data_IF_030738293325
#
_entry.id   IF_030738293325
#
_cell.length_a   1.000
_cell.length_b   1.000
_cell.length_c   1.000
_cell.angle_alpha   90.00
_cell.angle_beta   90.00
_cell.angle_gamma   90.00
#
_symmetry.space_group_name_H-M   'P 1'
#
loop_
_entity.id
_entity.type
_entity.pdbx_description
1 polymer ?
#
# COMPACT_ATOMS: atom_id res chain seq x y z
N UNK A 1 -49.53 -31.89 -62.76
CA UNK A 1 -48.44 -31.91 -61.96
C UNK A 1 -48.10 -30.56 -60.82
N UNK A 2 -48.74 -30.92 -59.47
CA UNK A 2 -49.21 -30.46 -58.43
C UNK A 2 -47.64 -30.82 -57.05
N UNK A 3 -46.41 -29.85 -57.32
CA UNK A 3 -45.62 -30.26 -56.68
C UNK A 3 -46.09 -29.61 -54.88
N UNK A 4 -46.46 -30.66 -54.04
CA UNK A 4 -46.98 -30.03 -52.34
C UNK A 4 -45.28 -29.54 -52.36
N UNK A 5 -44.93 -28.72 -51.48
CA UNK A 5 -43.77 -28.29 -50.76
C UNK A 5 -43.90 -28.51 -49.09
N UNK A 6 -44.23 -29.16 -48.59
CA UNK A 6 -44.54 -29.49 -47.51
C UNK A 6 -42.94 -28.35 -46.31
N UNK A 7 -43.62 -27.61 -45.76
CA UNK A 7 -42.95 -26.85 -44.99
C UNK A 7 -42.48 -28.06 -43.55
N UNK A 8 -41.78 -28.01 -43.00
CA UNK A 8 -41.31 -28.46 -42.24
C UNK A 8 -40.36 -27.34 -40.83
N UNK A 9 -41.51 -27.08 -40.53
CA UNK A 9 -41.73 -26.15 -39.50
C UNK A 9 -40.46 -26.77 -38.02
N UNK A 10 -39.47 -26.44 -37.90
CA UNK A 10 -38.53 -26.95 -36.73
C UNK A 10 -39.07 -26.11 -35.34
N UNK A 11 -39.91 -26.92 -34.85
CA UNK A 11 -40.41 -26.17 -33.62
C UNK A 11 -39.26 -26.30 -32.97
N UNK A 12 -38.13 -25.31 -32.31
CA UNK A 12 -37.15 -25.55 -31.53
C UNK A 12 -37.70 -25.42 -30.16
N UNK A 13 -37.61 -26.58 -29.46
CA UNK A 13 -37.95 -26.48 -28.16
C UNK A 13 -37.39 -26.20 -26.94
N UNK A 14 -37.41 -24.77 -26.51
CA UNK A 14 -36.91 -23.91 -25.76
C UNK A 14 -37.31 -24.49 -24.47
N UNK A 15 -36.39 -25.46 -24.23
CA UNK A 15 -35.86 -25.83 -22.58
C UNK A 15 -36.20 -24.87 -21.42
N UNK A 16 -37.03 -25.02 -20.58
CA UNK A 16 -37.28 -23.82 -19.37
C UNK A 16 -36.62 -24.46 -18.66
N UNK A 17 -35.97 -23.38 -18.04
CA UNK A 17 -34.75 -23.91 -16.68
C UNK A 17 -35.51 -23.96 -15.28
N UNK A 18 -35.06 -24.83 -14.79
CA UNK A 18 -36.35 -25.25 -13.64
C UNK A 18 -35.78 -24.75 -12.64
N UNK A 19 -37.25 -24.26 -11.57
CA UNK A 19 -36.58 -23.60 -10.73
C UNK A 19 -36.20 -24.05 -9.31
N UNK A 20 -35.37 -25.34 -9.61
CA UNK A 20 -34.48 -26.30 -8.62
C UNK A 20 -32.97 -25.58 -9.54
N UNK A 21 -32.87 -25.83 -10.56
CA UNK A 21 -31.59 -25.71 -11.12
C UNK A 21 -31.60 -24.41 -10.75
N UNK A 22 -32.19 -23.18 -10.78
CA UNK A 22 -31.77 -21.55 -10.43
C UNK A 22 -31.25 -21.46 -8.88
N UNK A 23 -32.71 -22.39 -8.50
CA UNK A 23 -31.61 -22.39 -6.87
C UNK A 23 -30.22 -23.10 -6.36
N UNK A 24 -29.87 -24.02 -6.70
CA UNK A 24 -28.98 -24.57 -7.20
C UNK A 24 -27.56 -23.65 -7.23
N UNK A 25 -27.63 -22.99 -8.85
CA UNK A 25 -26.74 -22.54 -9.16
C UNK A 25 -26.68 -21.08 -7.99
N UNK A 26 -27.67 -20.41 -7.37
CA UNK A 26 -27.45 -19.41 -6.38
C UNK A 26 -26.85 -19.83 -5.34
N UNK A 27 -27.13 -20.42 -5.08
CA UNK A 27 -27.01 -21.41 -3.87
C UNK A 27 -24.96 -21.88 -3.68
N UNK A 28 -24.90 -22.19 -4.87
CA UNK A 28 -23.52 -22.55 -5.36
C UNK A 28 -22.44 -21.27 -5.79
N UNK A 29 -23.03 -19.95 -5.97
CA UNK A 29 -22.29 -19.01 -6.40
C UNK A 29 -22.37 -18.32 -4.88
N UNK A 30 -23.40 -17.83 -3.79
CA UNK A 30 -23.30 -17.78 -2.35
C UNK A 30 -22.29 -18.21 -1.93
N UNK A 31 -21.67 -19.33 -2.35
CA UNK A 31 -20.29 -20.35 -1.18
C UNK A 31 -19.09 -19.43 -1.99
N UNK A 32 -19.30 -19.63 -2.95
CA UNK A 32 -17.95 -19.28 -4.41
C UNK A 32 -17.90 -17.59 -3.59
N UNK A 33 -18.92 -16.92 -3.02
CA UNK A 33 -18.62 -15.28 -3.50
C UNK A 33 -17.75 -14.95 -1.88
N UNK A 34 -18.31 -16.28 -0.64
CA UNK A 34 -17.98 -15.57 0.55
C UNK A 34 -16.57 -16.61 0.39
N UNK A 35 -16.18 -17.55 0.01
CA UNK A 35 -14.69 -17.49 0.08
C UNK A 35 -13.61 -16.67 -0.65
N UNK A 36 -14.04 -16.33 -1.75
CA UNK A 36 -13.64 -15.17 -2.37
C UNK A 36 -13.55 -14.38 -1.56
N UNK A 37 -14.36 -13.80 -0.95
CA UNK A 37 -14.23 -12.22 -0.61
C UNK A 37 -13.01 -12.36 1.24
N UNK A 38 -13.05 -13.53 1.79
CA UNK A 38 -12.46 -13.78 2.83
C UNK A 38 -10.66 -13.56 2.35
N UNK A 39 -10.13 -14.44 1.46
CA UNK A 39 -9.21 -14.53 0.86
C UNK A 39 -8.74 -13.09 0.15
N UNK A 40 -9.50 -12.17 -0.27
CA UNK A 40 -9.09 -11.18 -0.81
C UNK A 40 -8.79 -10.15 0.23
N UNK A 41 -9.57 -10.07 1.60
CA UNK A 41 -8.73 -9.26 2.67
C UNK A 41 -8.00 -9.71 3.39
N UNK A 42 -7.26 -10.69 3.30
CA UNK A 42 -6.25 -11.42 3.75
C UNK A 42 -5.09 -10.79 3.20
N UNK A 43 -5.26 -10.51 1.35
CA UNK A 43 -4.27 -10.55 0.73
C UNK A 43 -3.74 -8.61 0.61
N UNK A 44 -4.59 -7.98 0.82
CA UNK A 44 -4.97 -6.69 1.27
C UNK A 44 -4.25 -6.31 2.06
N UNK A 45 -4.39 -7.08 3.40
CA UNK A 45 -3.46 -6.37 4.76
C UNK A 45 -2.47 -6.85 4.08
N UNK A 46 -2.25 -8.38 3.92
CA UNK A 46 -0.32 -8.65 3.76
C UNK A 46 0.10 -7.92 2.83
N UNK A 47 -0.67 -7.25 1.53
CA UNK A 47 -0.10 -5.89 0.76
C UNK A 47 -0.34 -4.63 1.22
N UNK A 48 -0.88 -4.24 2.35
CA UNK A 48 -0.40 -3.26 2.99
C UNK A 48 0.98 -3.32 3.51
N UNK A 49 0.71 -4.41 4.33
CA UNK A 49 2.27 -4.90 5.48
C UNK A 49 3.83 -4.81 4.78
N UNK A 50 3.83 -5.26 3.45
CA UNK A 50 4.31 -5.45 2.52
C UNK A 50 4.83 -4.00 2.09
N UNK A 51 3.58 -3.45 1.29
CA UNK A 51 4.31 -1.96 0.93
C UNK A 51 4.87 -0.81 1.96
N UNK A 52 4.30 -0.78 3.36
CA UNK A 52 5.25 -0.35 4.34
C UNK A 52 6.49 -0.73 4.39
N UNK A 53 7.02 -1.63 4.78
CA UNK A 53 8.10 -2.59 4.79
C UNK A 53 8.91 -2.14 3.66
N UNK A 54 8.31 -2.21 2.15
CA UNK A 54 8.91 -1.85 1.00
C UNK A 54 9.57 -0.21 1.20
N UNK A 55 8.67 0.90 1.52
CA UNK A 55 8.92 2.15 1.89
C UNK A 55 9.40 2.48 2.71
N UNK A 56 9.43 1.74 4.05
CA UNK A 56 10.89 1.84 5.22
C UNK A 56 12.36 1.50 4.59
N UNK A 57 12.64 0.38 3.50
CA UNK A 57 13.42 0.54 3.18
C UNK A 57 14.29 1.35 2.45
N UNK A 58 13.24 1.80 1.26
CA UNK A 58 13.54 2.51 0.27
C UNK A 58 14.26 3.86 0.74
N UNK A 59 13.07 4.00 2.14
CA UNK A 59 13.63 5.70 2.78
C UNK A 59 14.89 5.90 3.71
N UNK A 60 15.49 4.16 4.31
CA UNK A 60 16.47 4.25 4.53
C UNK A 60 17.57 4.18 3.45
N UNK A 61 17.60 3.79 2.34
CA UNK A 61 18.35 4.22 1.32
C UNK A 61 18.39 5.48 0.99
N UNK A 62 17.13 6.05 0.79
CA UNK A 62 17.36 7.62 0.24
C UNK A 62 18.04 8.14 1.34
N UNK A 63 17.67 8.04 3.12
CA UNK A 63 18.38 8.77 3.53
C UNK A 63 19.43 8.44 3.64
N UNK A 64 20.50 7.18 3.64
CA UNK A 64 22.01 7.03 2.94
C UNK A 64 22.36 7.85 2.04
N UNK A 65 21.96 8.13 1.51
CA UNK A 65 22.48 8.68 0.18
C UNK A 65 22.27 10.32 0.33
N UNK A 66 21.37 10.77 0.84
CA UNK A 66 21.65 12.36 1.50
C UNK A 66 22.49 12.70 2.99
N UNK A 67 22.19 11.39 3.38
CA UNK A 67 23.61 11.60 4.63
C UNK A 67 25.74 11.29 4.01
N UNK A 68 24.88 10.72 3.20
CA UNK A 68 26.25 10.82 2.33
C UNK A 68 26.88 11.83 1.45
N UNK A 69 25.99 12.59 1.07
CA UNK A 69 26.27 13.77 0.30
C UNK A 69 26.53 15.25 1.35
N UNK A 70 24.97 15.28 2.04
CA UNK A 70 25.41 16.22 2.93
C UNK A 70 26.05 15.78 4.15
N UNK A 71 26.61 14.85 4.55
CA UNK A 71 27.51 15.02 5.91
C UNK A 71 26.54 15.01 7.28
N UNK A 72 25.49 14.80 7.13
CA UNK A 72 24.36 15.10 7.89
C UNK A 72 22.83 14.24 8.11
N UNK A 73 22.17 13.68 8.79
CA UNK A 73 20.72 13.22 8.25
C UNK A 73 19.89 13.98 8.40
N UNK A 74 18.95 13.95 7.50
CA UNK A 74 17.94 14.67 7.19
C UNK A 74 17.46 15.11 8.87
N UNK A 75 16.63 16.43 8.89
CA UNK A 75 16.34 17.16 9.79
C UNK A 75 15.06 16.30 10.80
N UNK A 76 14.42 16.37 11.90
CA UNK A 76 13.70 15.35 12.76
C UNK A 76 12.51 16.10 12.21
N UNK A 77 11.91 14.95 11.65
CA UNK A 77 9.99 15.22 11.26
C UNK A 77 9.74 14.54 10.00
N UNK A 78 8.17 14.30 10.19
CA UNK A 78 8.33 13.66 8.42
C UNK A 78 8.04 14.83 7.40
N UNK A 79 7.49 15.76 7.60
CA UNK A 79 7.34 16.78 6.48
C UNK A 79 9.07 17.22 6.24
N UNK A 80 9.80 17.53 6.86
CA UNK A 80 11.01 17.51 7.09
C UNK A 80 11.84 16.98 6.33
N UNK A 81 11.57 15.73 6.76
CA UNK A 81 12.20 14.02 6.13
C UNK A 81 11.50 14.15 4.32
N UNK A 82 10.38 14.27 3.91
CA UNK A 82 9.92 14.78 2.66
C UNK A 82 10.82 15.69 2.23
N UNK A 83 10.61 16.81 2.72
CA UNK A 83 11.52 18.15 1.78
C UNK A 83 12.62 17.77 1.39
N UNK A 84 13.93 17.36 2.86
CA UNK A 84 15.44 17.43 2.46
C UNK A 84 15.16 16.01 1.24
N UNK A 85 14.39 14.92 1.38
CA UNK A 85 15.19 14.11 0.39
C UNK A 85 14.62 14.29 -1.22
N UNK A 86 13.39 15.26 -1.07
CA UNK A 86 12.58 15.84 -2.73
C UNK A 86 12.85 17.07 -2.93
N UNK A 87 13.44 18.38 -2.61
CA UNK A 87 13.48 19.74 -2.92
C UNK A 87 15.13 19.90 -2.56
N UNK A 88 15.44 20.86 -3.98
CA UNK A 88 16.50 21.40 -4.02
C UNK A 88 16.81 22.57 -2.62
N UNK A 89 17.51 22.52 -1.24
CA UNK A 89 17.76 23.30 -0.50
C UNK A 89 18.72 24.55 -0.90
N UNK A 90 19.01 24.45 -2.31
CA UNK A 90 20.05 25.18 -3.01
C UNK A 90 21.45 24.98 -2.32
N UNK A 91 21.61 23.97 -1.49
CA UNK A 91 23.35 23.35 -1.26
C UNK A 91 24.08 22.91 -2.18
N UNK A 92 25.39 23.67 -2.63
CA UNK A 92 26.41 22.48 -3.25
C UNK A 92 26.25 21.30 -3.22
N UNK A 93 26.63 20.95 -2.11
CA UNK A 93 26.78 19.83 -2.00
C UNK A 93 25.52 18.64 -1.42
N UNK A 94 24.29 18.97 -2.34
CA UNK A 94 22.45 18.49 -2.75
C UNK A 94 22.91 17.84 -4.02
N UNK A 95 23.08 16.55 -4.05
CA UNK A 95 23.09 15.83 -5.30
C UNK A 95 21.59 15.01 -5.89
N UNK A 96 20.62 15.41 -4.91
CA UNK A 96 19.17 14.65 -4.95
C UNK A 96 18.53 15.03 -6.65
N UNK A 97 17.55 15.17 -6.46
CA UNK A 97 16.27 14.35 -5.77
C UNK A 97 16.53 12.77 -5.10
N UNK A 98 16.69 12.77 -3.71
CA UNK A 98 16.94 11.25 -2.86
C UNK A 98 15.57 10.64 -3.46
N UNK A 99 14.51 11.09 -3.20
CA UNK A 99 13.67 10.10 -3.26
C UNK A 99 12.28 11.10 -4.11
N UNK A 100 11.03 10.59 -5.06
CA UNK A 100 10.25 11.67 -5.23
C UNK A 100 8.55 10.89 -4.34
N UNK A 101 7.87 11.76 -4.12
CA UNK A 101 6.46 11.17 -3.69
C UNK A 101 5.44 11.61 -4.01
N UNK A 102 4.47 11.10 -4.52
CA UNK A 102 3.13 11.67 -5.62
C UNK A 102 2.53 12.25 -4.09
N UNK A 103 1.60 12.86 -4.92
CA UNK A 103 1.14 13.68 -4.06
C UNK A 103 -0.17 12.89 -3.07
N UNK A 104 -0.62 11.61 -3.63
CA UNK A 104 -1.21 10.37 -3.14
C UNK A 104 -0.48 9.78 -1.70
N UNK A 105 0.66 10.04 -1.60
CA UNK A 105 1.49 9.09 -0.58
C UNK A 105 1.38 10.57 0.44
N UNK A 106 0.78 11.65 0.67
CA UNK A 106 1.06 12.55 1.50
C UNK A 106 0.29 13.34 1.45
N UNK A 107 -0.37 13.39 2.81
CA UNK A 107 -1.02 14.39 3.86
C UNK A 107 -0.87 15.66 4.28
N UNK A 108 -0.76 16.51 3.53
CA UNK A 108 0.10 18.10 4.29
C UNK A 108 1.04 18.18 4.33
N UNK A 109 1.82 17.64 3.21
CA UNK A 109 3.31 17.81 3.06
C UNK A 109 4.04 16.23 4.26
N UNK A 110 3.34 15.93 4.49
CA UNK A 110 3.81 13.98 5.52
C UNK A 110 3.41 12.93 4.56
N UNK A 111 4.63 12.22 4.44
CA UNK A 111 4.70 10.66 3.99
C UNK A 111 3.36 10.29 5.34
N UNK A 112 2.65 9.78 4.17
CA UNK A 112 1.24 8.55 4.88
C UNK A 112 2.14 7.15 4.63
N UNK A 113 1.52 6.02 5.82
CA UNK A 113 1.64 4.74 5.50
C UNK A 113 0.46 4.44 4.30
N UNK A 114 0.30 3.09 3.74
CA UNK A 114 -0.92 2.01 3.59
C UNK A 114 -2.18 2.68 4.12
N UNK A 115 -2.03 2.82 5.35
CA UNK A 115 -3.23 2.96 6.30
C UNK A 115 -4.08 4.15 6.65
N UNK A 116 -3.20 5.11 6.44
CA UNK A 116 -3.33 6.59 6.21
C UNK A 116 -2.50 7.31 7.24
N UNK A 117 -1.83 6.69 8.11
CA UNK A 117 -1.18 7.45 9.11
C UNK A 117 0.10 8.20 9.05
N UNK A 118 0.48 8.79 9.55
CA UNK A 118 1.93 9.77 9.20
C UNK A 118 3.32 8.55 9.80
N UNK A 119 4.25 8.09 8.50
CA UNK A 119 5.63 7.49 8.78
C UNK A 119 6.09 8.31 10.00
N UNK A 120 6.78 8.46 11.41
CA UNK A 120 7.38 8.52 12.08
C UNK A 120 9.18 8.71 11.80
N UNK A 121 9.29 10.12 11.92
CA UNK A 121 10.82 9.73 11.86
C UNK A 121 11.83 10.79 12.91
N UNK A 122 12.38 10.38 13.46
CA UNK A 122 13.25 10.79 14.12
C UNK A 122 14.61 10.87 14.09
N UNK A 123 15.73 11.51 13.82
CA UNK A 123 17.29 11.55 13.70
C UNK A 123 18.03 12.17 14.68
N UNK A 124 19.10 12.08 14.67
CA UNK A 124 20.12 12.87 15.73
C UNK A 124 20.32 14.04 15.44
N UNK A 125 19.75 14.46 14.17
CA UNK A 125 19.33 15.62 13.68
C UNK A 125 18.13 17.00 14.15
N UNK A 126 18.49 17.62 15.02
CA UNK A 126 17.61 17.95 15.88
C UNK A 126 16.37 17.31 16.94
N UNK A 127 16.45 15.52 16.55
CA UNK A 127 15.75 14.67 17.56
C UNK A 127 16.57 13.40 18.96
N UNK A 128 16.51 13.03 19.07
CA UNK A 128 16.94 11.81 20.16
C UNK A 128 16.00 10.39 19.56
N UNK A 129 16.49 9.99 18.58
CA UNK A 129 16.08 8.44 18.47
C UNK A 129 16.16 7.42 19.68
N UNK A 130 15.45 6.67 19.68
CA UNK A 130 15.69 5.57 21.03
C UNK A 130 16.38 4.59 20.87
N UNK A 131 15.90 4.00 19.18
CA UNK A 131 16.44 2.75 19.07
C UNK A 131 18.04 2.46 18.41
N UNK A 132 17.77 3.45 17.16
CA UNK A 132 19.12 3.86 16.46
C UNK A 132 19.68 5.27 17.29
N UNK A 133 20.07 5.68 17.94
CA UNK A 133 20.67 6.62 19.07
C UNK A 133 21.73 7.27 18.30
N UNK A 134 22.18 6.59 17.09
CA UNK A 134 23.59 7.61 16.73
C UNK A 134 23.34 7.68 15.07
N UNK A 135 21.87 7.26 14.43
CA UNK A 135 21.51 7.64 13.24
C UNK A 135 19.91 8.11 13.07
N UNK A 136 19.04 7.49 13.06
CA UNK A 136 17.76 7.98 12.67
C UNK A 136 16.65 6.59 13.39
N UNK A 137 15.47 6.72 14.14
CA UNK A 137 14.35 6.12 14.10
C UNK A 137 13.26 6.46 12.76
N UNK A 138 13.05 5.26 12.07
CA UNK A 138 11.89 5.95 11.24
C UNK A 138 11.11 4.60 10.89
N UNK A 139 9.51 4.42 11.33
CA UNK A 139 8.86 3.81 11.30
C UNK A 139 7.30 4.22 10.79
N UNK A 140 6.46 2.68 10.68
CA UNK A 140 4.84 3.20 10.41
C UNK A 140 4.24 2.85 11.64
N UNK A 141 3.09 3.45 12.32
CA UNK A 141 2.33 2.71 13.49
C UNK A 141 1.25 1.64 12.99
N UNK A 142 1.67 0.91 12.02
CA UNK A 142 0.93 -0.57 11.25
C UNK A 142 -0.62 0.13 11.49
N UNK A 143 -1.70 -0.89 11.16
CA UNK A 143 -2.74 -0.93 11.11
C UNK A 143 -3.43 -0.58 12.31
N UNK A 144 -3.26 -0.75 13.01
CA UNK A 144 -3.72 -0.38 14.39
C UNK A 144 -3.29 1.13 14.84
N UNK A 145 -2.66 1.83 14.17
CA UNK A 145 -2.37 3.58 14.58
C UNK A 145 -2.06 3.67 15.67
N UNK A 146 -1.46 3.09 16.62
CA UNK A 146 -0.90 2.84 17.92
C UNK A 146 0.44 3.14 17.68
N UNK A 147 1.34 4.17 18.33
CA UNK A 147 2.66 3.87 18.64
C UNK A 147 3.12 2.69 19.91
N UNK A 148 3.59 1.91 19.63
CA UNK A 148 4.01 0.57 20.35
C UNK A 148 5.25 0.98 20.64
N UNK A 149 5.91 1.43 20.10
CA UNK A 149 7.81 1.93 20.26
C UNK A 149 7.98 0.65 19.57
N UNK A 150 7.80 0.30 18.31
CA UNK A 150 8.22 -0.42 17.56
C UNK A 150 7.99 -2.07 17.96
N UNK A 151 7.10 -2.49 18.74
CA UNK A 151 6.72 -3.95 19.19
C UNK A 151 5.20 -3.60 18.14
N UNK A 152 4.45 -4.71 18.98
CA UNK A 152 3.52 -5.32 18.18
C UNK A 152 2.67 -5.17 16.49
N UNK A 153 2.30 -4.22 15.95
CA UNK A 153 2.38 -4.21 14.24
C UNK A 153 2.95 -3.14 13.59
N UNK A 154 3.67 -2.57 14.61
CA UNK A 154 4.62 -1.32 13.91
C UNK A 154 5.32 -2.03 13.13
N UNK A 155 6.12 -0.86 11.81
CA UNK A 155 6.61 -1.47 10.82
C UNK A 155 8.14 -0.21 11.00
N UNK A 156 9.13 -0.99 11.64
CA UNK A 156 10.47 -0.49 11.93
C UNK A 156 11.77 -0.30 10.81
N UNK A 157 12.60 0.48 11.28
CA UNK A 157 14.06 0.04 10.49
C UNK A 157 15.22 -0.53 11.39
N UNK A 158 14.93 -0.98 12.66
CA UNK A 158 15.87 -1.61 13.26
C UNK A 158 15.55 -3.10 13.70
#
# INVERSE_FOLDING_TARGET
MSSHQEHRTLHSELAGFTLVELLVVIAILGILISLVTAGAQAARRRGAVTKAKTTVASLETAIAMYNGDMGAYPPTGNAELVSALQDDPNDVDWAGPYAEFKENELDEGRLIDPWGHPYVYVSVNGGAPQHRTKSFDLYSLGPNATDDSGAGDDIVNW
#
